data_IF_433727025524
#
_entry.id   IF_433727025524
#
_cell.length_a   1.000
_cell.length_b   1.000
_cell.length_c   1.000
_cell.angle_alpha   90.00
_cell.angle_beta   90.00
_cell.angle_gamma   90.00
#
_symmetry.space_group_name_H-M   'P 1'
#
loop_
_entity.id
_entity.type
_entity.pdbx_description
1 polymer ?
#
# COMPACT_ATOMS: atom_id res chain seq x y z
N UNK A 1 -7.54 -27.32 -9.36
CA UNK A 1 -8.53 -26.58 -8.39
C UNK A 1 -7.90 -25.91 -7.09
N UNK A 2 -8.71 -24.34 -6.39
CA UNK A 2 -8.33 -24.16 -5.02
C UNK A 2 -8.58 -25.12 -4.12
N UNK A 3 -9.71 -26.02 -4.55
CA UNK A 3 -9.82 -27.16 -3.24
C UNK A 3 -8.72 -28.08 -3.38
N UNK A 4 -8.28 -28.63 -4.75
CA UNK A 4 -7.07 -29.50 -4.90
C UNK A 4 -5.96 -29.20 -3.59
N UNK A 5 -5.61 -27.86 -3.86
CA UNK A 5 -4.29 -26.89 -2.78
C UNK A 5 -5.03 -27.13 -1.77
N UNK A 6 -5.94 -26.83 -1.36
CA UNK A 6 -6.55 -26.86 0.08
C UNK A 6 -6.66 -28.61 1.30
N UNK A 7 -7.02 -29.84 -0.50
CA UNK A 7 -6.57 -30.76 0.12
C UNK A 7 -5.51 -31.34 0.34
N UNK A 8 -4.23 -31.05 -0.25
CA UNK A 8 -2.98 -31.59 -0.41
C UNK A 8 -2.48 -30.87 0.65
N UNK A 9 -2.55 -29.53 1.58
CA UNK A 9 -1.88 -28.91 2.49
C UNK A 9 -2.51 -29.50 3.47
N UNK A 10 -4.00 -29.55 3.69
CA UNK A 10 -4.25 -30.70 4.88
C UNK A 10 -3.73 -31.70 5.22
N UNK A 11 -3.52 -32.68 4.00
CA UNK A 11 -2.78 -33.94 4.18
C UNK A 11 -1.46 -33.98 4.95
N UNK A 12 -0.66 -33.13 4.45
CA UNK A 12 0.34 -32.99 5.07
C UNK A 12 0.92 -31.39 5.18
N UNK A 13 0.01 -30.71 6.50
CA UNK A 13 0.46 -29.29 7.62
C UNK A 13 1.79 -29.60 7.94
N UNK A 14 2.47 -30.47 8.52
CA UNK A 14 3.43 -30.03 8.62
C UNK A 14 4.97 -29.97 7.71
N UNK A 15 4.80 -30.13 6.39
CA UNK A 15 5.83 -30.02 5.82
C UNK A 15 5.41 -28.99 4.82
N UNK A 16 4.20 -28.70 4.78
CA UNK A 16 3.73 -27.21 4.33
C UNK A 16 4.47 -25.94 5.43
N UNK A 17 4.22 -26.29 6.24
CA UNK A 17 5.02 -25.09 7.37
C UNK A 17 6.48 -25.36 7.08
N UNK A 18 6.87 -26.84 7.17
CA UNK A 18 8.59 -26.80 7.01
C UNK A 18 9.13 -26.00 5.94
N UNK A 19 7.96 -25.80 5.10
CA UNK A 19 8.37 -25.83 3.78
C UNK A 19 8.09 -24.00 3.37
N UNK A 20 7.13 -23.25 4.59
CA UNK A 20 7.27 -22.17 4.06
C UNK A 20 8.43 -21.31 5.01
N UNK A 21 8.29 -21.98 5.98
CA UNK A 21 9.81 -21.45 7.01
C UNK A 21 10.90 -21.66 6.44
N UNK A 22 10.84 -22.62 5.64
CA UNK A 22 12.25 -22.42 4.67
C UNK A 22 12.36 -21.63 3.88
N UNK A 23 11.54 -21.39 2.98
CA UNK A 23 11.22 -20.47 1.98
C UNK A 23 11.18 -18.75 2.53
N UNK A 24 10.85 -18.38 3.79
CA UNK A 24 10.97 -16.76 4.48
C UNK A 24 12.18 -17.07 4.76
N UNK A 25 13.16 -18.23 5.29
CA UNK A 25 14.68 -18.37 5.45
C UNK A 25 15.37 -18.04 4.29
N UNK A 26 15.34 -18.52 3.57
CA UNK A 26 15.74 -18.09 1.98
C UNK A 26 15.71 -17.02 1.52
N UNK A 27 14.44 -16.42 1.88
CA UNK A 27 14.12 -14.55 1.68
C UNK A 27 15.04 -14.06 2.35
N UNK A 28 14.60 -14.34 3.14
CA UNK A 28 15.54 -13.06 5.02
C UNK A 28 17.21 -12.60 4.19
N UNK A 29 17.65 -14.41 3.74
CA UNK A 29 19.06 -14.18 3.12
C UNK A 29 19.72 -13.44 2.06
N UNK A 30 18.42 -13.37 0.65
CA UNK A 30 18.24 -12.80 -0.06
C UNK A 30 18.27 -10.99 0.11
N UNK A 31 17.07 -10.78 0.94
CA UNK A 31 16.68 -9.39 1.46
C UNK A 31 18.32 -8.55 1.98
N UNK A 32 19.02 -9.31 2.40
CA UNK A 32 19.63 -9.08 3.48
C UNK A 32 21.31 -8.83 2.81
N UNK A 33 21.45 -10.10 1.14
CA UNK A 33 22.68 -9.92 0.06
C UNK A 33 22.68 -8.42 -0.62
N UNK A 34 23.89 -8.12 -0.90
CA UNK A 34 24.56 -6.76 -1.21
C UNK A 34 23.35 -6.28 -2.70
N UNK A 35 23.66 -7.69 -3.45
CA UNK A 35 22.85 -7.70 -4.66
C UNK A 35 21.26 -7.60 -4.28
N UNK A 36 20.48 -7.57 -3.27
CA UNK A 36 19.28 -8.22 -2.97
C UNK A 36 18.47 -6.67 -3.16
N UNK A 37 16.68 -7.28 -3.37
CA UNK A 37 16.03 -6.20 -3.36
C UNK A 37 16.21 -4.63 -2.97
N UNK A 38 16.74 -4.28 -2.07
CA UNK A 38 17.54 -3.10 -1.37
C UNK A 38 18.65 -2.16 -1.85
N UNK A 39 19.44 -2.78 -2.80
CA UNK A 39 20.40 -2.30 -3.65
C UNK A 39 21.09 -0.78 -3.31
N UNK A 40 21.94 -0.80 -2.60
CA UNK A 40 22.34 0.50 -1.91
C UNK A 40 22.26 0.82 -0.79
N UNK A 41 21.13 -0.06 0.23
CA UNK A 41 20.34 -0.01 1.60
C UNK A 41 20.86 -1.56 2.13
N UNK A 42 21.64 -1.57 3.08
CA UNK A 42 21.88 -2.43 4.13
C UNK A 42 21.03 -2.85 4.74
N UNK A 43 20.18 -4.28 5.01
CA UNK A 43 19.25 -4.45 6.12
C UNK A 43 20.25 -4.46 7.29
N UNK A 44 19.87 -3.33 8.08
CA UNK A 44 20.78 -3.54 9.70
C UNK A 44 19.82 -4.25 10.87
N UNK A 45 18.65 -4.43 10.52
CA UNK A 45 17.97 -4.92 11.46
C UNK A 45 16.34 -5.18 10.76
N UNK A 46 15.57 -6.05 11.50
CA UNK A 46 13.99 -6.27 11.02
C UNK A 46 13.36 -7.06 12.35
N UNK A 47 12.20 -6.58 12.45
CA UNK A 47 11.16 -7.85 13.48
C UNK A 47 10.05 -8.56 12.43
N UNK A 48 10.21 -9.23 12.79
CA UNK A 48 9.37 -10.18 11.93
C UNK A 48 8.17 -11.26 12.76
N UNK A 49 6.89 -10.26 12.25
CA UNK A 49 5.75 -12.23 12.86
C UNK A 49 5.37 -12.48 11.85
N UNK A 50 4.88 -14.30 12.31
CA UNK A 50 4.50 -14.32 11.23
C UNK A 50 2.92 -15.56 11.73
N UNK A 51 1.79 -15.07 11.60
CA UNK A 51 0.86 -14.93 11.61
C UNK A 51 -0.47 -16.45 10.96
N UNK A 52 -0.69 -16.94 11.23
CA UNK A 52 -1.71 -17.91 10.33
C UNK A 52 -2.83 -17.39 10.15
N UNK A 53 -3.50 -16.67 9.10
CA UNK A 53 -4.99 -16.50 9.07
C UNK A 53 -5.57 -17.31 8.02
N UNK A 54 -6.99 -17.35 8.08
CA UNK A 54 -7.75 -18.07 7.47
C UNK A 54 -7.58 -19.63 7.04
N UNK A 55 -7.69 -20.52 7.74
CA UNK A 55 -7.79 -22.47 7.25
C UNK A 55 -6.09 -22.66 7.79
N UNK A 56 -5.31 -21.74 8.23
CA UNK A 56 -3.80 -22.03 8.26
C UNK A 56 -2.68 -21.70 7.10
N UNK A 57 -3.01 -20.39 6.56
CA UNK A 57 -1.93 -19.65 5.44
C UNK A 57 -1.64 -18.72 6.32
N UNK A 58 0.11 -19.35 6.06
CA UNK A 58 0.97 -18.14 6.85
C UNK A 58 0.91 -16.54 5.86
N UNK A 59 0.87 -15.73 6.77
CA UNK A 59 0.87 -14.36 7.05
C UNK A 59 1.66 -13.76 7.65
N UNK A 60 3.12 -13.20 6.77
CA UNK A 60 4.14 -12.35 7.60
C UNK A 60 4.06 -10.50 7.46
N UNK A 61 4.26 -10.22 8.68
CA UNK A 61 4.16 -9.11 8.76
C UNK A 61 5.83 -8.84 9.50
N UNK A 62 6.26 -7.61 8.46
CA UNK A 62 8.22 -7.30 8.95
C UNK A 62 7.85 -6.14 8.89
N UNK A 63 8.99 -5.41 9.67
CA UNK A 63 9.81 -4.21 9.66
C UNK A 63 11.20 -4.26 9.51
N UNK A 64 11.32 -3.29 8.26
CA UNK A 64 12.84 -3.98 7.80
C UNK A 64 13.48 -1.79 8.45
N UNK A 65 14.74 -2.15 8.50
CA UNK A 65 15.29 -0.98 8.86
C UNK A 65 17.07 -1.01 7.93
N UNK A 66 16.78 -0.67 7.33
CA UNK A 66 17.33 0.22 6.18
C UNK A 66 18.71 0.93 6.10
N UNK A 67 19.97 1.08 6.58
CA UNK A 67 20.76 1.84 6.57
C UNK A 67 20.99 3.19 5.62
N UNK A 68 20.90 4.04 6.43
CA UNK A 68 20.99 5.29 5.11
C UNK A 68 19.53 5.45 4.33
N UNK A 69 18.81 4.94 4.83
CA UNK A 69 17.63 5.22 4.34
C UNK A 69 17.20 6.48 4.19
N UNK A 70 16.56 7.82 3.39
CA UNK A 70 16.34 8.68 3.93
C UNK A 70 15.50 9.01 4.94
N UNK A 71 15.32 9.93 5.98
CA UNK A 71 14.08 10.37 6.86
C UNK A 71 14.04 11.82 6.49
N UNK A 72 11.59 11.04 6.72
CA UNK A 72 11.25 12.51 6.29
C UNK A 72 11.24 13.29 7.04
N UNK A 73 11.06 14.47 6.65
CA UNK A 73 11.44 15.98 7.67
C UNK A 73 10.79 16.91 6.90
N UNK A 74 9.11 16.83 7.21
CA UNK A 74 7.99 17.83 6.40
C UNK A 74 8.96 19.39 6.45
N UNK A 75 10.13 20.12 7.07
CA UNK A 75 10.22 21.53 7.05
C UNK A 75 11.26 21.25 5.50
N UNK A 76 12.12 20.04 5.27
CA UNK A 76 13.30 19.92 4.82
C UNK A 76 12.55 19.51 3.16
N UNK A 77 12.13 20.20 2.00
CA UNK A 77 12.34 19.87 0.57
C UNK A 77 13.06 18.67 0.33
N UNK A 78 14.92 18.83 0.27
CA UNK A 78 14.99 17.74 0.12
C UNK A 78 15.26 16.67 0.71
N UNK A 79 14.48 16.91 1.85
CA UNK A 79 14.57 15.12 3.09
C UNK A 79 13.61 14.70 2.08
N UNK A 80 12.32 15.25 1.31
CA UNK A 80 11.25 14.89 0.91
C UNK A 80 11.23 14.73 -0.63
N UNK A 81 12.46 15.26 -1.27
CA UNK A 81 12.90 14.30 -2.66
C UNK A 81 13.53 13.15 -2.72
N UNK A 82 14.60 13.21 -1.47
CA UNK A 82 15.13 11.88 -1.33
C UNK A 82 14.39 10.54 -0.86
N UNK A 83 13.45 11.12 0.20
CA UNK A 83 12.11 9.70 0.37
C UNK A 83 11.39 9.62 -0.96
N UNK A 84 11.10 10.84 -1.68
CA UNK A 84 10.35 10.06 -2.95
C UNK A 84 11.14 9.36 -3.70
N UNK A 85 12.41 9.45 -4.33
CA UNK A 85 12.79 8.74 -5.11
C UNK A 85 13.42 7.30 -4.43
N UNK A 86 13.77 7.53 -3.17
CA UNK A 86 14.25 6.10 -2.18
C UNK A 86 12.49 4.89 -2.52
N UNK A 87 11.56 5.68 -2.20
CA UNK A 87 10.23 5.10 -2.33
C UNK A 87 9.87 4.45 -3.70
N UNK A 88 10.14 5.52 -5.06
CA UNK A 88 10.21 5.02 -6.18
C UNK A 88 11.34 3.78 -6.75
N UNK A 89 12.56 3.98 -6.41
CA UNK A 89 13.17 2.80 -6.38
C UNK A 89 12.85 1.25 -5.93
N UNK A 90 12.38 1.58 -4.48
CA UNK A 90 11.95 0.10 -3.90
C UNK A 90 10.29 -0.16 -4.02
N UNK A 91 9.73 0.62 -4.80
CA UNK A 91 8.14 0.27 -4.24
C UNK A 91 7.78 0.69 -5.85
N UNK A 92 7.09 -0.18 -6.28
CA UNK A 92 6.19 -0.06 -7.56
C UNK A 92 4.56 -0.86 -7.02
N UNK A 93 3.96 0.02 -8.43
CA UNK A 93 2.16 -0.51 -8.29
C UNK A 93 1.77 -0.32 -9.93
N UNK A 94 2.79 -0.87 -10.78
CA UNK A 94 2.70 -1.02 -12.30
C UNK A 94 2.10 -2.00 -12.38
N UNK A 95 1.19 -1.86 -13.10
CA UNK A 95 0.74 -2.91 -13.73
C UNK A 95 0.93 -3.36 -15.13
N UNK A 96 2.15 -2.78 -15.68
CA UNK A 96 2.61 -3.65 -17.07
C UNK A 96 3.59 -4.51 -16.66
N UNK A 97 3.95 -5.43 -17.74
CA UNK A 97 4.66 -6.60 -17.51
C UNK A 97 6.03 -6.42 -17.58
N UNK A 98 6.98 -5.28 -17.45
CA UNK A 98 7.64 -4.79 -18.08
C UNK A 98 8.97 -5.57 -17.30
N UNK A 99 8.89 -6.01 -15.92
CA UNK A 99 9.73 -7.09 -15.27
C UNK A 99 9.14 -8.47 -14.58
N UNK A 100 7.58 -8.26 -14.70
CA UNK A 100 7.04 -9.29 -14.32
C UNK A 100 6.11 -9.96 -14.83
N UNK A 101 5.72 -11.37 -14.36
CA UNK A 101 4.90 -11.80 -15.53
C UNK A 101 3.32 -11.23 -14.95
N UNK A 102 2.37 -11.14 -16.16
CA UNK A 102 0.75 -11.17 -15.51
C UNK A 102 0.27 -11.72 -14.55
N UNK A 103 0.76 -13.22 -14.11
CA UNK A 103 0.23 -13.78 -13.08
C UNK A 103 0.97 -13.25 -11.63
N UNK A 104 1.51 -12.83 -11.93
CA UNK A 104 2.39 -11.84 -10.39
C UNK A 104 1.69 -10.65 -10.35
N UNK A 105 1.59 -9.69 -10.96
CA UNK A 105 0.92 -8.81 -11.28
C UNK A 105 -0.65 -8.67 -10.45
N UNK A 106 -1.03 -9.94 -11.09
CA UNK A 106 -2.64 -10.32 -10.50
C UNK A 106 -2.78 -10.56 -9.02
N UNK A 107 -1.37 -11.20 -8.31
CA UNK A 107 -1.27 -11.78 -6.95
C UNK A 107 -1.44 -9.96 -5.99
N UNK A 108 -0.68 -9.11 -6.79
CA UNK A 108 -1.11 -7.97 -6.08
C UNK A 108 -2.40 -6.90 -6.08
N UNK A 109 -3.21 -7.40 -7.10
CA UNK A 109 -4.04 -6.89 -7.11
C UNK A 109 -5.53 -7.40 -5.95
N UNK A 110 -5.94 -6.29 -4.66
CA UNK A 110 -7.23 -6.04 -4.47
C UNK A 110 -8.51 -6.60 -5.17
N UNK A 111 -8.72 -7.97 -4.51
CA UNK A 111 -9.84 -8.49 -4.80
C UNK A 111 -10.95 -8.07 -4.00
N UNK A 112 -12.06 -7.50 -3.62
CA UNK A 112 -12.29 -7.13 -2.62
C UNK A 112 -13.67 -8.77 -1.96
N UNK A 113 -13.30 -8.76 -0.41
CA UNK A 113 -14.02 -10.42 -0.16
C UNK A 113 -14.53 -9.72 1.35
N UNK A 114 -14.89 -10.52 2.09
CA UNK A 114 -16.18 -9.95 3.06
C UNK A 114 -15.21 -9.64 4.12
N UNK A 115 -13.85 -9.26 4.54
CA UNK A 115 -13.40 -8.80 5.32
C UNK A 115 -12.42 -8.02 5.14
N UNK A 116 -12.60 -7.08 3.77
CA UNK A 116 -12.29 -5.92 3.74
C UNK A 116 -12.91 -5.17 3.62
N UNK A 117 -14.40 -5.45 3.85
CA UNK A 117 -15.43 -4.65 3.99
C UNK A 117 -15.60 -3.89 5.47
N UNK A 118 -15.68 -2.48 5.46
CA UNK A 118 -16.46 -2.22 6.93
C UNK A 118 -17.66 -1.37 6.20
N UNK A 119 -18.27 -1.16 7.44
CA UNK A 119 -19.45 -0.49 7.51
C UNK A 119 -19.51 1.17 8.34
N UNK A 120 -19.82 2.25 7.86
CA UNK A 120 -19.25 3.24 8.00
C UNK A 120 -20.74 3.98 8.05
N UNK A 121 -21.05 4.75 8.75
CA UNK A 121 -22.11 5.64 8.38
C UNK A 121 -23.42 5.26 7.53
N UNK A 122 -23.40 3.64 7.24
CA UNK A 122 -24.57 3.18 6.71
C UNK A 122 -23.43 2.51 5.35
N UNK A 123 -22.63 3.07 4.81
CA UNK A 123 -21.84 2.58 3.59
C UNK A 123 -20.87 1.67 3.85
N UNK A 124 -20.60 0.50 2.88
CA UNK A 124 -20.01 -0.30 2.65
C UNK A 124 -18.80 0.04 1.99
N UNK A 125 -17.60 0.52 2.53
CA UNK A 125 -16.09 0.87 2.27
C UNK A 125 -15.20 -0.27 2.45
N UNK A 126 -14.16 0.14 1.67
CA UNK A 126 -12.75 -0.72 1.68
C UNK A 126 -12.05 -0.41 2.94
N UNK A 127 -11.51 -1.05 4.08
CA UNK A 127 -10.81 -1.16 5.31
C UNK A 127 -9.51 -0.69 4.91
N UNK A 128 -9.03 -0.86 3.98
CA UNK A 128 -7.70 -0.32 2.95
C UNK A 128 -7.68 0.76 2.46
N UNK A 129 -9.23 1.44 2.26
CA UNK A 129 -8.62 2.86 1.26
C UNK A 129 -9.00 2.41 -0.04
N UNK A 130 -9.16 1.17 -0.48
CA UNK A 130 -9.03 0.98 -1.87
C UNK A 130 -10.53 1.42 -2.96
N UNK A 131 -10.78 1.47 -3.88
CA UNK A 131 -9.64 1.65 -4.76
C UNK A 131 -8.59 3.13 -4.24
N UNK A 132 -7.61 2.92 -4.59
CA UNK A 132 -6.71 4.08 -4.06
C UNK A 132 -6.57 5.27 -4.85
N UNK A 133 -6.19 6.16 -4.64
CA UNK A 133 -6.06 7.50 -5.81
C UNK A 133 -5.44 7.47 -7.03
N UNK A 134 -5.54 7.64 -8.22
CA UNK A 134 -4.75 7.83 -9.33
C UNK A 134 -3.64 9.16 -8.77
N UNK A 135 -2.46 9.12 -9.08
CA UNK A 135 -1.27 9.79 -8.49
C UNK A 135 -0.50 10.16 -10.07
N UNK A 136 -0.38 11.69 -10.86
CA UNK A 136 0.55 11.85 -11.44
C UNK A 136 2.28 11.24 -10.87
N UNK A 137 2.73 12.06 -9.71
CA UNK A 137 3.81 11.29 -9.20
C UNK A 137 3.66 10.71 -7.71
N UNK A 138 4.51 10.47 -7.30
CA UNK A 138 4.69 9.99 -6.18
C UNK A 138 5.19 11.02 -5.28
N UNK A 139 3.85 11.31 -3.52
CA UNK A 139 3.95 12.36 -3.23
C UNK A 139 3.73 12.38 -1.75
N UNK A 140 4.71 12.86 -1.10
CA UNK A 140 4.44 12.83 0.97
C UNK A 140 2.97 13.96 0.89
N UNK A 141 2.16 13.44 1.35
CA UNK A 141 0.85 14.68 1.98
C UNK A 141 1.01 15.01 3.13
N UNK A 142 0.99 15.99 3.70
CA UNK A 142 0.54 16.37 4.85
C UNK A 142 -1.06 16.88 5.32
N UNK A 143 -1.97 16.88 6.26
CA UNK A 143 -3.03 17.68 6.35
C UNK A 143 -3.04 19.31 6.64
N UNK A 144 -3.84 19.66 6.62
CA UNK A 144 -4.01 20.96 6.91
C UNK A 144 -3.11 21.47 8.03
N UNK A 145 -2.26 22.28 7.99
CA UNK A 145 -2.10 22.57 10.01
C UNK A 145 -3.64 23.68 10.57
N UNK A 146 -2.61 23.75 11.39
CA UNK A 146 -4.03 24.77 12.57
C UNK A 146 -4.01 26.18 11.58
N UNK A 147 -3.12 26.67 11.23
CA UNK A 147 -2.93 28.12 10.40
C UNK A 147 -3.32 28.03 9.21
N UNK A 148 -3.85 26.97 8.12
CA UNK A 148 -3.79 26.69 7.10
C UNK A 148 -5.53 26.53 7.16
N UNK A 149 -6.42 27.24 8.10
CA UNK A 149 -7.61 26.31 7.92
C UNK A 149 -8.94 26.70 6.72
N UNK A 150 -9.30 25.69 6.21
CA UNK A 150 -10.22 26.15 4.97
C UNK A 150 -11.49 26.94 5.69
N UNK A 151 -11.67 27.42 4.86
CA UNK A 151 -13.08 28.27 5.32
C UNK A 151 -14.40 27.35 4.87
N UNK A 152 -15.04 27.89 5.48
CA UNK A 152 -16.81 26.97 5.42
C UNK A 152 -16.86 26.69 4.11
N UNK A 153 -16.99 27.91 3.24
CA UNK A 153 -17.20 26.81 1.94
C UNK A 153 -16.34 26.44 0.74
N UNK A 154 -14.64 26.33 1.29
CA UNK A 154 -14.30 25.71 0.85
C UNK A 154 -14.65 23.93 1.12
N UNK A 155 -14.79 23.83 2.38
CA UNK A 155 -15.24 22.66 3.20
C UNK A 155 -16.15 22.09 2.46
N UNK A 156 -17.50 23.02 2.39
CA UNK A 156 -18.59 22.62 1.28
C UNK A 156 -18.49 21.82 0.08
N UNK A 157 -17.17 22.59 -0.74
CA UNK A 157 -16.82 22.53 -2.28
C UNK A 157 -16.37 20.97 -2.27
N UNK A 158 -15.01 20.77 -1.44
CA UNK A 158 -14.49 19.44 -0.82
C UNK A 158 -15.09 18.61 -0.80
N UNK A 159 -16.47 18.48 -0.02
CA UNK A 159 -17.28 17.61 0.05
C UNK A 159 -18.30 16.83 -1.13
N UNK A 160 -18.46 17.55 -1.69
CA UNK A 160 -19.42 17.45 -3.05
C UNK A 160 -18.14 16.98 -3.82
N UNK A 161 -16.97 17.45 -3.83
CA UNK A 161 -15.87 17.02 -4.99
C UNK A 161 -15.42 15.46 -4.16
N UNK A 162 -15.53 15.15 -3.07
CA UNK A 162 -15.20 13.87 -2.57
C UNK A 162 -16.08 12.62 -3.14
N UNK A 163 -17.63 13.19 -3.07
CA UNK A 163 -18.87 12.37 -3.83
C UNK A 163 -18.16 11.98 -5.20
N UNK A 164 -17.95 12.74 -6.02
CA UNK A 164 -18.01 12.41 -7.59
C UNK A 164 -16.70 11.90 -7.51
N UNK A 165 -15.79 12.06 -6.98
CA UNK A 165 -14.32 11.41 -6.97
C UNK A 165 -14.99 9.58 -6.66
N UNK A 166 -15.52 9.53 -5.38
CA UNK A 166 -15.50 8.35 -5.39
C UNK A 166 -16.50 7.31 -6.21
N UNK A 167 -17.26 7.97 -7.11
CA UNK A 167 -17.90 7.67 -7.72
C UNK A 167 -17.18 6.74 -8.69
N UNK A 168 -16.35 7.97 -9.33
CA UNK A 168 -15.57 7.95 -10.37
C UNK A 168 -13.98 6.68 -10.23
N UNK A 169 -13.85 6.55 -9.05
CA UNK A 169 -13.00 5.57 -8.90
C UNK A 169 -13.45 4.49 -8.32
N UNK A 170 -14.58 4.22 -8.08
CA UNK A 170 -15.50 2.85 -8.15
C UNK A 170 -15.76 2.39 -9.60
N UNK A 171 -15.87 3.23 -10.20
CA UNK A 171 -16.47 3.04 -11.67
C UNK A 171 -15.80 2.62 -12.34
N UNK A 172 -13.46 3.12 -12.04
CA UNK A 172 -12.77 2.46 -12.58
C UNK A 172 -12.04 1.63 -12.50
N UNK A 173 -12.71 1.36 -11.06
CA UNK A 173 -11.81 0.15 -10.54
C UNK A 173 -13.00 -1.01 -11.13
N UNK A 174 -13.48 -1.11 -11.79
CA UNK A 174 -14.45 -2.12 -12.46
C UNK A 174 -14.18 -1.68 -13.91
N UNK A 175 -13.61 -1.13 -14.33
CA UNK A 175 -13.63 -0.80 -15.69
C UNK A 175 -12.40 -1.90 -16.49
N UNK A 176 -12.67 -2.58 -17.97
CA UNK A 176 -11.61 -3.24 -18.14
C UNK A 176 -10.53 -2.28 -18.97
N UNK A 177 -11.03 -0.99 -19.39
CA UNK A 177 -10.22 -0.40 -20.35
C UNK A 177 -9.58 0.10 -19.23
N UNK A 178 -8.27 0.03 -19.59
CA UNK A 178 -6.82 0.40 -19.29
C UNK A 178 -6.02 1.76 -19.75
N UNK A 179 -6.71 2.29 -20.54
CA UNK A 179 -6.14 3.29 -21.39
C UNK A 179 -5.94 4.78 -20.94
N UNK A 180 -7.41 4.73 -19.77
CA UNK A 180 -7.79 6.32 -19.15
C UNK A 180 -6.32 7.01 -18.42
N UNK A 181 -5.86 8.34 -18.70
CA UNK A 181 -4.95 8.70 -18.23
C UNK A 181 -5.20 9.86 -16.94
N UNK A 182 -4.50 10.19 -16.27
CA UNK A 182 -4.43 10.81 -14.47
C UNK A 182 -5.53 12.33 -15.31
N UNK A 183 -4.67 12.90 -16.52
CA UNK A 183 -5.06 14.12 -16.88
C UNK A 183 -6.85 14.09 -17.66
N UNK A 184 -6.85 12.62 -17.99
CA UNK A 184 -8.60 12.33 -18.12
C UNK A 184 -9.48 11.83 -17.29
N UNK A 185 -8.86 11.61 -16.20
CA UNK A 185 -9.54 11.52 -14.83
C UNK A 185 -10.09 12.61 -14.00
N UNK A 186 -9.12 13.03 -13.89
CA UNK A 186 -9.19 14.50 -13.50
C UNK A 186 -10.67 15.58 -14.30
N UNK A 187 -10.08 15.61 -15.73
CA UNK A 187 -11.33 15.88 -16.63
C UNK A 187 -12.72 15.36 -16.10
N UNK A 188 -12.41 13.80 -16.19
CA UNK A 188 -14.24 13.57 -15.74
C UNK A 188 -14.52 13.96 -13.73
N UNK A 189 -13.68 14.18 -13.21
CA UNK A 189 -14.07 14.70 -11.83
C UNK A 189 -14.35 16.10 -12.21
N UNK A 190 -14.00 16.67 -13.21
CA UNK A 190 -14.27 18.00 -12.97
C UNK A 190 -13.07 19.13 -11.83
N UNK A 191 -11.72 18.43 -11.95
CA UNK A 191 -11.11 19.37 -10.86
C UNK A 191 -9.77 19.56 -11.90
N UNK A 192 -9.13 20.27 -11.10
CA UNK A 192 -7.11 20.42 -11.67
C UNK A 192 -7.00 19.77 -10.63
N UNK A 193 -5.49 19.39 -10.62
CA UNK A 193 -5.03 18.65 -9.70
C UNK A 193 -4.72 19.52 -8.67
N UNK A 194 -4.33 21.06 -8.52
CA UNK A 194 -3.74 21.37 -7.45
C UNK A 194 -5.21 21.44 -6.09
N UNK A 195 -6.68 21.54 -7.12
CA UNK A 195 -8.24 20.86 -5.96
C UNK A 195 -8.21 19.56 -5.92
N UNK A 196 -7.58 18.56 -6.76
CA UNK A 196 -7.63 17.19 -6.06
C UNK A 196 -6.16 16.87 -5.15
N UNK A 197 -5.33 17.51 -5.36
CA UNK A 197 -4.26 17.27 -4.17
C UNK A 197 -5.48 17.79 -2.62
N UNK A 198 -5.99 18.86 -2.85
CA UNK A 198 -6.23 19.90 -2.04
C UNK A 198 -7.55 19.06 -1.12
N UNK A 199 -8.28 18.48 -1.88
CA UNK A 199 -9.38 17.66 -1.37
C UNK A 199 -9.05 16.60 -0.39
N UNK A 200 -7.92 15.84 -1.23
CA UNK A 200 -7.07 14.69 -0.46
C UNK A 200 -6.21 15.03 0.83
N UNK A 201 -5.63 15.94 0.93
CA UNK A 201 -5.04 16.76 1.75
C UNK A 201 -5.86 17.14 3.39
N UNK A 202 -7.05 17.60 2.87
CA UNK A 202 -8.69 17.63 3.94
C UNK A 202 -9.20 16.23 4.31
N UNK A 203 -9.05 15.12 3.91
CA UNK A 203 -8.77 13.99 4.57
C UNK A 203 -7.85 13.28 5.57
N UNK A 204 -6.74 13.92 5.30
CA UNK A 204 -5.64 13.62 6.08
C UNK A 204 -5.76 13.27 7.30
N UNK A 205 -4.89 12.89 8.68
CA UNK A 205 -5.41 13.11 9.99
C UNK A 205 -3.38 13.05 9.81
N UNK A 206 -2.79 13.16 9.19
CA UNK A 206 -1.40 12.83 9.43
C UNK A 206 -0.49 12.52 8.19
N UNK A 207 0.23 12.98 7.94
CA UNK A 207 1.51 12.57 6.95
C UNK A 207 1.26 11.14 6.31
N UNK A 208 1.31 11.23 4.48
CA UNK A 208 0.99 10.23 3.92
C UNK A 208 1.93 10.40 2.69
N UNK A 209 2.80 8.60 2.29
CA UNK A 209 2.72 8.69 1.15
C UNK A 209 1.77 8.53 0.41
N UNK A 210 1.67 8.84 -1.19
CA UNK A 210 0.74 8.69 -2.11
C UNK A 210 1.73 8.01 -3.27
N UNK A 211 1.73 6.81 -3.99
CA UNK A 211 2.14 6.89 -4.90
C UNK A 211 1.95 7.05 -6.01
N UNK A 212 2.90 7.18 -7.12
CA UNK A 212 2.64 7.55 -8.50
C UNK A 212 1.59 6.02 -9.21
N UNK A 213 0.70 6.32 -9.49
CA UNK A 213 -0.53 5.71 -9.94
C UNK A 213 -1.42 6.01 -10.96
N UNK A 214 -1.02 5.32 -11.97
CA UNK A 214 -2.43 5.75 -12.99
C UNK A 214 -3.86 4.85 -12.69
N UNK A 215 -4.89 5.74 -13.21
CA UNK A 215 -6.43 4.88 -12.88
C UNK A 215 -6.55 3.37 -13.02
N UNK A 216 -5.98 2.49 -13.85
CA UNK A 216 -5.98 1.14 -13.50
C UNK A 216 -5.31 0.67 -12.98
N UNK A 217 -4.21 1.34 -12.34
CA UNK A 217 -3.47 0.45 -10.71
C UNK A 217 -4.20 0.85 -9.61
N UNK A 218 -5.03 1.39 -9.17
CA UNK A 218 -6.08 2.07 -8.61
C UNK A 218 -6.50 0.70 -7.03
N UNK A 219 -6.14 -0.84 -7.58
CA UNK A 219 -6.54 -2.00 -7.02
C UNK A 219 -4.86 -2.42 -6.73
N UNK A 220 -4.01 -2.08 -6.69
CA UNK A 220 -2.47 -2.78 -7.31
C UNK A 220 -2.08 -2.79 -5.64
N UNK A 221 -1.88 -3.89 -5.49
CA UNK A 221 -0.92 -3.40 -3.63
C UNK A 221 0.27 -2.55 -4.16
N UNK A 222 0.91 -2.29 -3.46
CA UNK A 222 2.90 -1.96 -3.32
C UNK A 222 3.22 -2.78 -3.06
N UNK A 223 4.45 -3.31 -3.93
CA UNK A 223 5.42 -3.85 -4.23
C UNK A 223 6.45 -3.87 -4.52
N UNK A 224 7.68 -4.70 -3.83
CA UNK A 224 8.97 -4.68 -4.52
C UNK A 224 9.12 -5.60 -5.56
N UNK A 225 9.59 -4.98 -7.01
CA UNK A 225 9.62 -6.07 -8.06
C UNK A 225 10.58 -7.25 -7.91
N UNK A 226 11.49 -7.47 -7.32
CA UNK A 226 12.33 -8.77 -7.46
C UNK A 226 11.86 -8.90 -5.95
N UNK A 227 11.49 -8.73 -4.65
CA UNK A 227 10.89 -9.46 -3.80
C UNK A 227 9.64 -10.39 -4.63
N UNK A 228 9.01 -9.78 -5.54
CA UNK A 228 7.67 -10.79 -6.02
C UNK A 228 8.10 -11.23 -6.90
N UNK A 229 9.23 -10.96 -7.59
CA UNK A 229 9.14 -12.60 -8.68
C UNK A 229 9.96 -13.62 -7.93
N UNK A 230 10.73 -13.73 -6.73
CA UNK A 230 11.49 -14.40 -5.75
C UNK A 230 10.31 -15.24 -4.90
N UNK A 231 9.35 -14.43 -4.20
CA UNK A 231 8.62 -14.88 -3.11
C UNK A 231 7.19 -15.34 -3.81
N UNK A 232 6.78 -14.60 -5.40
CA UNK A 232 5.60 -14.88 -6.09
C UNK A 232 4.66 -15.30 -5.12
N UNK A 233 4.27 -13.91 -4.00
CA UNK A 233 3.42 -13.85 -3.47
C UNK A 233 2.53 -12.47 -3.00
N UNK A 234 1.69 -12.44 -2.46
CA UNK A 234 0.65 -10.81 -2.17
C UNK A 234 1.82 -10.35 -1.29
N UNK A 235 1.85 -8.53 -1.37
CA UNK A 235 2.76 -8.13 -0.46
C UNK A 235 1.85 -6.65 0.00
N UNK A 236 2.37 -5.51 0.29
CA UNK A 236 1.87 -4.39 0.95
C UNK A 236 2.99 -3.88 1.48
N UNK A 237 4.32 -3.34 0.95
CA UNK A 237 4.85 -2.73 1.32
C UNK A 237 5.12 -1.12 0.90
N UNK A 238 5.39 -0.50 2.60
CA UNK A 238 4.67 0.65 2.97
C UNK A 238 6.65 1.31 3.55
N UNK A 239 6.53 2.82 3.13
CA UNK A 239 7.53 3.64 3.43
C UNK A 239 6.80 4.27 4.39
N UNK A 240 7.64 3.78 5.85
CA UNK A 240 7.43 4.41 6.96
C UNK A 240 7.89 5.85 7.55
N UNK A 241 7.02 7.11 7.45
CA UNK A 241 7.07 8.63 7.87
C UNK A 241 7.32 8.75 9.21
N UNK A 242 7.10 8.31 9.87
CA UNK A 242 6.68 8.85 11.33
C UNK A 242 6.73 7.38 12.61
N UNK A 243 8.24 6.96 12.50
CA UNK A 243 8.40 6.06 13.91
C UNK A 243 7.95 5.76 15.38
N UNK A 244 6.75 6.83 15.72
CA UNK A 244 5.89 6.81 16.59
C UNK A 244 4.71 5.73 15.99
N UNK A 245 4.56 5.81 14.95
CA UNK A 245 3.57 5.06 14.37
C UNK A 245 3.92 3.69 14.42
N UNK A 246 5.00 3.94 13.37
CA UNK A 246 5.68 2.16 13.73
C UNK A 246 5.66 1.40 15.25
N UNK A 247 6.18 1.70 16.14
CA UNK A 247 5.87 1.63 17.50
C UNK A 247 4.61 1.45 17.83
N UNK A 248 3.44 2.25 17.62
CA UNK A 248 2.38 2.06 17.96
C UNK A 248 2.04 0.52 17.16
N UNK A 249 1.94 0.23 16.08
CA UNK A 249 2.11 -0.99 15.35
C UNK A 249 2.76 -1.88 15.79
N UNK A 250 3.76 -2.17 16.03
CA UNK A 250 4.12 -3.18 16.85
C UNK A 250 3.79 -3.58 18.01
N UNK A 251 3.44 -2.49 19.25
CA UNK A 251 2.74 -2.44 20.26
C UNK A 251 1.41 -2.94 20.04
N UNK A 252 0.49 -2.54 19.31
CA UNK A 252 -0.81 -2.77 18.95
C UNK A 252 -0.53 -4.54 18.70
N UNK A 253 0.44 -5.12 17.84
CA UNK A 253 0.66 -6.26 17.50
C UNK A 253 0.67 -7.24 18.70
N UNK A 254 1.97 -6.67 19.43
CA UNK A 254 3.11 -7.31 20.63
C UNK A 254 1.58 -7.99 22.04
N UNK A 255 0.45 -7.18 22.06
CA UNK A 255 -0.56 -6.23 23.05
C UNK A 255 -1.63 -7.45 22.22
N UNK A 256 -1.99 -8.40 21.57
CA UNK A 256 -3.27 -8.72 20.68
C UNK A 256 -4.22 -8.05 20.78
N UNK A 257 -4.45 -6.67 21.01
CA UNK A 257 -5.23 -5.66 21.06
C UNK A 257 -5.65 -5.69 19.79
N UNK A 258 -6.33 -6.59 19.72
CA UNK A 258 -7.31 -6.56 18.23
C UNK A 258 -8.21 -5.12 17.94
N UNK A 259 -7.61 -4.31 17.63
CA UNK A 259 -8.15 -2.82 17.18
C UNK A 259 -8.32 -2.56 15.27
N UNK A 260 -8.77 -2.35 14.95
CA UNK A 260 -8.43 -2.29 13.33
C UNK A 260 -7.43 -1.71 13.10
N UNK A 261 -6.48 -2.54 12.10
CA UNK A 261 -5.09 -2.11 11.42
C UNK A 261 -5.80 0.01 10.99
N UNK A 262 -5.17 1.09 11.56
CA UNK A 262 -5.41 2.44 11.37
C UNK A 262 -4.80 2.35 9.42
N UNK A 263 -6.31 2.81 8.81
CA UNK A 263 -6.02 2.75 7.59
C UNK A 263 -4.48 4.16 7.64
N UNK A 264 -3.62 3.76 7.19
CA UNK A 264 -2.69 3.92 6.63
C UNK A 264 -2.45 5.01 5.54
#
# INVERSE_FOLDING_TARGET
SYEKRCELIRQDPVTCVRYFEHKLKCLWEILSAPCGPFQGYELVDKYVRTEFQVRGSPHVHALLWLKNAPKYDKNNPESIERCVEFIDKLISVSSQPTECSEELISLQRHKHSHTCKQHVNGCIICRFGIPYFPMSKTMILEPFSDDEKLSKKERDEISKSRQNVKEELDRISKDKDTSLTFEEFLKKINMNEEQYIKMIRAGLKKAKVFLKRAPNETRINAYNPMIMSLHRANMDIQYILDPYTCLKYCVEYINNLKMECPSF
#
